data_IF_644481802922
#
_entry.id   IF_644481802922
#
_cell.length_a   1.000
_cell.length_b   1.000
_cell.length_c   1.000
_cell.angle_alpha   90.00
_cell.angle_beta   90.00
_cell.angle_gamma   90.00
#
_symmetry.space_group_name_H-M   'P 1'
#
loop_
_entity.id
_entity.type
_entity.pdbx_description
1 polymer ?
#
# COMPACT_ATOMS: atom_id res chain seq x y z
N UNK A 1 15.03 25.56 7.91
CA UNK A 1 14.22 25.27 7.20
C UNK A 1 13.84 23.60 8.36
N UNK A 2 13.07 23.31 8.59
CA UNK A 2 12.41 21.78 9.09
C UNK A 2 11.88 21.06 8.20
N UNK A 3 12.83 19.80 8.20
CA UNK A 3 12.91 18.63 7.63
C UNK A 3 12.04 17.85 8.39
N UNK A 4 10.78 17.99 7.67
CA UNK A 4 9.60 17.26 7.71
C UNK A 4 9.47 15.86 7.95
N UNK A 5 9.43 15.25 8.30
CA UNK A 5 9.28 13.41 8.36
C UNK A 5 8.49 13.37 7.29
N UNK A 6 8.85 12.29 6.04
CA UNK A 6 8.17 12.01 5.21
C UNK A 6 8.12 10.71 5.18
N UNK A 7 7.12 9.95 4.57
CA UNK A 7 6.85 8.41 4.06
C UNK A 7 6.99 8.65 2.35
N UNK A 8 7.45 8.08 1.67
CA UNK A 8 7.97 7.90 0.81
C UNK A 8 7.08 6.77 0.07
N UNK A 9 6.72 6.72 -1.41
CA UNK A 9 6.09 5.68 -1.61
C UNK A 9 6.84 5.37 -3.50
N UNK A 10 7.52 4.28 -4.07
CA UNK A 10 7.63 3.98 -5.07
C UNK A 10 6.72 2.84 -5.57
N UNK A 11 6.54 2.54 -6.78
CA UNK A 11 5.41 1.54 -7.61
C UNK A 11 6.61 1.19 -8.75
N UNK A 12 6.43 -0.28 -9.56
CA UNK A 12 6.56 -0.40 -10.10
C UNK A 12 5.64 -0.93 -11.02
N UNK A 13 5.76 -0.23 -12.54
CA UNK A 13 4.60 -0.83 -13.50
C UNK A 13 5.48 -1.78 -15.08
N UNK A 14 5.23 -2.41 -15.05
CA UNK A 14 5.68 -3.64 -16.54
C UNK A 14 6.66 -2.96 -17.42
N UNK A 15 6.32 -1.64 -17.94
CA UNK A 15 6.22 -1.06 -18.86
C UNK A 15 7.26 0.35 -18.97
N UNK A 16 6.89 0.96 -17.31
CA UNK A 16 7.63 2.14 -17.02
C UNK A 16 8.56 1.66 -16.07
N UNK A 17 8.70 0.60 -15.59
CA UNK A 17 9.68 0.55 -14.10
C UNK A 17 9.79 1.67 -13.14
N UNK A 18 10.67 1.60 -12.32
CA UNK A 18 10.03 2.63 -10.99
C UNK A 18 9.79 3.49 -11.24
N UNK A 19 8.51 4.06 -10.77
CA UNK A 19 8.02 5.56 -10.41
C UNK A 19 8.45 6.53 -9.60
N UNK A 20 8.70 8.04 -9.93
CA UNK A 20 9.14 8.77 -8.63
C UNK A 20 8.39 8.63 -7.38
N UNK A 21 9.06 9.12 -6.33
CA UNK A 21 8.85 8.42 -5.39
C UNK A 21 7.54 9.52 -4.99
N UNK A 22 6.43 9.33 -4.08
CA UNK A 22 5.31 10.17 -3.41
C UNK A 22 5.37 10.25 -2.06
N UNK A 23 5.56 11.34 -1.88
CA UNK A 23 5.46 11.24 -0.07
C UNK A 23 3.70 11.18 0.75
N UNK A 24 3.97 11.49 1.93
CA UNK A 24 2.94 11.22 2.62
C UNK A 24 1.43 12.16 1.87
N UNK A 25 0.94 10.71 2.12
CA UNK A 25 -0.82 11.16 1.71
C UNK A 25 -0.81 11.75 -0.15
N UNK A 26 0.19 11.41 -0.48
CA UNK A 26 0.19 11.57 -2.33
C UNK A 26 -0.41 10.43 -3.10
N UNK A 27 -1.02 10.14 -4.24
CA UNK A 27 -1.20 9.10 -4.71
C UNK A 27 -0.10 8.83 -5.41
N UNK A 28 0.38 7.04 -5.42
CA UNK A 28 1.23 6.39 -5.74
C UNK A 28 0.79 5.93 -7.46
N UNK A 29 1.18 5.80 -8.06
CA UNK A 29 0.47 4.95 -9.49
C UNK A 29 -0.41 5.77 -10.33
N UNK A 30 -1.38 5.21 -11.14
CA UNK A 30 -2.47 6.43 -11.69
C UNK A 30 -3.64 5.87 -11.85
N UNK A 31 -4.52 6.65 -11.96
CA UNK A 31 -6.25 6.09 -11.67
C UNK A 31 -7.09 5.90 -13.43
N UNK A 32 -7.84 5.26 -13.48
CA UNK A 32 -8.47 4.73 -14.52
C UNK A 32 -7.77 4.85 -15.80
N UNK A 33 -6.56 4.83 -15.76
CA UNK A 33 -5.37 4.61 -16.96
C UNK A 33 -5.02 3.11 -17.60
N UNK A 34 -5.57 2.53 -16.72
CA UNK A 34 -5.73 0.78 -16.86
C UNK A 34 -4.44 0.42 -16.88
N UNK A 35 -3.56 1.12 -15.95
CA UNK A 35 -1.94 0.72 -15.93
C UNK A 35 -1.71 -0.12 -14.44
N UNK A 36 -1.25 -1.48 -14.48
CA UNK A 36 -1.30 -2.23 -13.24
C UNK A 36 0.00 -1.86 -12.16
N UNK A 37 -0.21 -2.11 -10.99
CA UNK A 37 0.96 -2.07 -10.11
C UNK A 37 1.46 -3.29 -10.52
N UNK A 38 2.85 -3.82 -10.30
CA UNK A 38 3.59 -5.30 -10.04
C UNK A 38 4.15 -5.01 -9.06
N UNK A 39 4.86 -4.56 -8.63
CA UNK A 39 5.50 -4.18 -6.80
C UNK A 39 5.30 -2.79 -6.58
N UNK A 40 5.69 -3.19 -5.13
CA UNK A 40 5.72 -1.59 -3.97
C UNK A 40 6.86 -1.56 -3.63
N UNK A 41 7.46 -0.25 -3.01
CA UNK A 41 8.48 -0.10 -2.08
C UNK A 41 8.24 1.47 -1.64
N UNK A 42 7.68 0.63 -0.03
CA UNK A 42 7.86 2.15 0.61
C UNK A 42 8.91 1.80 1.68
N UNK A 43 9.29 3.46 1.96
CA UNK A 43 10.42 3.84 2.56
C UNK A 43 9.70 4.84 3.69
N UNK A 44 10.49 4.63 4.94
CA UNK A 44 10.58 5.96 5.77
C UNK A 44 12.04 7.23 5.45
N UNK A 45 11.58 8.17 5.42
CA UNK A 45 12.41 9.62 5.35
C UNK A 45 12.67 10.63 5.81
N UNK A 46 13.62 11.07 6.64
CA UNK A 46 13.99 12.13 7.70
C UNK A 46 14.12 11.54 9.10
N UNK A 47 13.80 12.30 9.42
CA UNK A 47 13.19 12.12 11.19
C UNK A 47 13.30 10.79 11.70
N UNK A 48 11.86 10.40 10.93
CA UNK A 48 11.22 9.16 11.18
C UNK A 48 11.78 8.25 10.76
N UNK A 49 12.66 7.85 9.86
CA UNK A 49 13.78 6.80 9.16
C UNK A 49 14.74 6.62 10.54
N UNK A 50 15.41 7.79 11.27
CA UNK A 50 16.02 7.15 12.87
C UNK A 50 15.46 6.90 13.61
N UNK A 51 14.45 7.10 13.96
CA UNK A 51 13.51 6.38 14.77
C UNK A 51 13.33 4.39 14.84
N UNK A 52 14.06 4.17 15.33
CA UNK A 52 13.92 2.71 15.26
C UNK A 52 13.02 1.64 15.18
N UNK A 53 11.77 2.07 14.07
CA UNK A 53 10.28 1.46 13.92
C UNK A 53 10.47 1.29 12.39
N UNK A 54 9.95 0.23 12.12
CA UNK A 54 10.14 -0.13 11.14
C UNK A 54 8.17 -0.41 10.22
N UNK A 55 8.58 0.46 9.16
CA UNK A 55 7.31 0.06 8.95
C UNK A 55 7.38 -1.46 7.73
N UNK A 56 6.62 -2.08 7.95
CA UNK A 56 6.09 -3.25 7.45
C UNK A 56 5.44 -3.69 6.41
N UNK A 57 5.33 -4.42 5.08
CA UNK A 57 4.39 -4.39 4.34
C UNK A 57 4.07 -5.84 3.00
N UNK A 58 3.16 -5.89 3.04
CA UNK A 58 3.08 -7.37 1.91
C UNK A 58 2.05 -7.08 0.95
N UNK A 59 2.31 -7.51 -0.02
CA UNK A 59 0.99 -7.42 -0.99
C UNK A 59 0.72 -9.00 -1.68
N UNK A 60 -0.80 -9.12 -1.78
CA UNK A 60 -1.51 -9.64 -2.62
C UNK A 60 -1.06 -10.15 -3.96
N UNK A 61 -0.64 -10.68 -4.95
CA UNK A 61 -0.10 -11.20 -6.12
C UNK A 61 -1.13 -12.06 -6.99
N UNK A 62 -1.32 -11.63 -8.19
CA UNK A 62 -1.83 -12.45 -9.17
C UNK A 62 -1.62 -14.04 -9.29
N UNK A 63 -2.24 -14.82 -8.88
CA UNK A 63 -0.96 -16.63 -8.93
C UNK A 63 -0.57 -16.80 -7.46
N UNK A 64 -0.02 -16.23 -6.94
CA UNK A 64 0.97 -16.10 -5.60
C UNK A 64 -0.34 -15.80 -4.77
N UNK A 65 -1.25 -15.50 -4.33
CA UNK A 65 -1.55 -15.14 -3.55
C UNK A 65 -0.77 -13.72 -2.63
N UNK A 66 -1.11 -13.79 -1.14
CA UNK A 66 -0.30 -13.34 0.02
C UNK A 66 1.07 -13.33 0.08
N UNK A 67 2.14 -12.91 -0.18
CA UNK A 67 3.33 -12.89 -0.18
C UNK A 67 4.03 -12.37 1.44
N UNK A 68 4.94 -12.62 1.46
CA UNK A 68 6.00 -12.55 2.87
C UNK A 68 5.61 -11.20 3.80
N UNK A 69 5.94 -10.49 4.51
CA UNK A 69 5.85 -9.32 4.75
C UNK A 69 7.52 -8.90 4.54
N UNK A 70 7.85 -7.45 4.20
CA UNK A 70 9.11 -7.01 4.03
C UNK A 70 8.86 -5.99 4.43
N UNK A 71 10.55 -5.37 4.84
CA UNK A 71 10.92 -4.12 5.69
C UNK A 71 10.30 -2.98 4.59
N UNK A 72 10.81 -1.63 5.49
CA UNK A 72 11.12 -0.42 5.08
C UNK A 72 12.36 -0.67 3.81
N UNK A 73 12.26 0.03 2.39
CA UNK A 73 13.43 -0.22 1.72
C UNK A 73 13.17 -1.17 0.66
N UNK A 74 12.51 -2.61 1.31
CA UNK A 74 12.26 -3.53 0.18
C UNK A 74 11.66 -3.92 -0.56
N UNK A 75 11.04 -4.47 -1.79
CA UNK A 75 10.30 -4.93 -2.86
C UNK A 75 9.62 -5.59 -2.03
N UNK A 76 7.89 -5.84 -2.61
CA UNK A 76 6.82 -6.38 -2.33
C UNK A 76 6.30 -6.43 -3.39
N UNK A 77 5.84 -7.53 -3.83
CA UNK A 77 5.49 -8.07 -5.07
C UNK A 77 6.45 -8.76 -5.95
N UNK A 78 6.54 -8.46 -7.76
CA UNK A 78 7.02 -8.83 -9.01
C UNK A 78 7.21 -7.75 -9.74
N UNK A 79 8.58 -8.06 -10.34
CA UNK A 79 9.05 -6.75 -11.36
C UNK A 79 9.68 -7.85 -13.08
N UNK A 80 8.64 -7.41 -14.01
CA UNK A 80 8.97 -7.99 -15.26
C UNK A 80 8.28 -9.41 -15.42
N UNK A 81 7.35 -9.84 -14.14
CA UNK A 81 6.80 -10.87 -14.11
C UNK A 81 5.12 -11.10 -15.10
N UNK A 82 5.05 -10.08 -15.33
CA UNK A 82 3.78 -9.67 -15.63
C UNK A 82 2.61 -9.69 -15.30
N UNK A 83 2.66 -9.58 -13.94
CA UNK A 83 1.69 -10.43 -12.63
C UNK A 83 1.24 -9.25 -11.60
N UNK A 84 -0.04 -8.86 -11.83
CA UNK A 84 -0.86 -7.55 -11.00
C UNK A 84 -0.95 -7.78 -9.87
N UNK A 85 -0.32 -7.05 -9.26
CA UNK A 85 -0.56 -6.67 -7.17
C UNK A 85 -2.60 -6.66 -7.34
N UNK A 86 -3.16 -7.10 -6.39
CA UNK A 86 -4.42 -7.23 -6.06
C UNK A 86 -4.96 -6.98 -4.63
N UNK A 87 -4.12 -6.83 -3.82
CA UNK A 87 -4.12 -6.18 -2.79
C UNK A 87 -3.02 -6.15 -1.72
N UNK A 88 -2.73 -5.29 -1.01
CA UNK A 88 -1.88 -4.75 0.47
C UNK A 88 -2.11 -4.91 1.52
N UNK A 89 -1.31 -5.31 2.67
CA UNK A 89 -1.65 -4.40 3.80
C UNK A 89 -0.18 -3.85 4.68
N UNK A 90 -0.06 -3.11 5.18
CA UNK A 90 0.92 -2.38 6.07
C UNK A 90 0.59 -1.97 7.07
N UNK A 91 1.95 -2.15 7.93
CA UNK A 91 1.73 -2.06 9.52
C UNK A 91 3.04 -1.14 9.89
N UNK A 92 3.18 -1.01 11.11
CA UNK A 92 3.60 0.27 12.26
C UNK A 92 4.39 -0.59 13.28
N UNK A 93 5.60 -1.48 13.12
CA UNK A 93 6.54 -2.41 14.69
C UNK A 93 6.81 -1.10 15.27
N UNK A 94 7.23 -1.77 16.43
CA UNK A 94 8.74 -0.84 17.97
C UNK A 94 8.02 0.22 17.90
N UNK A 95 8.43 1.00 18.03
CA UNK A 95 8.51 2.66 18.85
C UNK A 95 7.58 3.22 17.82
N UNK A 96 7.44 2.96 16.51
CA UNK A 96 6.57 3.96 15.47
C UNK A 96 5.41 3.44 15.44
N UNK A 97 4.68 2.23 15.69
CA UNK A 97 3.74 2.07 15.87
C UNK A 97 2.95 1.73 17.37
N UNK A 98 3.99 2.65 18.27
CA UNK A 98 3.65 3.35 19.64
C UNK A 98 3.05 4.34 19.31
N UNK A 99 3.87 5.44 18.59
CA UNK A 99 3.73 6.39 18.31
C UNK A 99 2.66 7.24 17.20
N UNK A 100 2.26 6.23 16.19
CA UNK A 100 1.47 6.50 15.07
C UNK A 100 0.91 5.66 14.30
N UNK A 101 -0.40 6.17 13.81
CA UNK A 101 -1.01 4.60 12.94
C UNK A 101 -0.73 5.13 11.49
N UNK A 102 -0.56 4.13 10.93
CA UNK A 102 -1.16 4.13 9.50
C UNK A 102 -2.13 3.81 8.64
N UNK A 103 -2.73 4.55 7.87
CA UNK A 103 -3.60 4.52 7.04
C UNK A 103 -3.51 4.60 5.25
N UNK A 104 -3.92 3.59 5.10
CA UNK A 104 -3.45 3.57 3.34
C UNK A 104 -4.93 2.99 2.52
N UNK A 105 -5.09 3.36 1.40
CA UNK A 105 -6.02 2.92 0.77
C UNK A 105 -5.62 2.96 -1.04
N UNK A 106 -6.49 1.92 -1.61
CA UNK A 106 -5.90 1.90 -3.02
C UNK A 106 -6.86 2.23 -4.13
N UNK A 107 -6.96 2.51 -5.46
CA UNK A 107 -7.46 2.31 -6.71
C UNK A 107 -7.56 1.18 -7.32
N UNK A 108 -8.62 0.37 -6.85
CA UNK A 108 -8.92 -1.07 -7.71
C UNK A 108 -9.50 -0.94 -8.72
N UNK A 109 -9.30 -2.08 -10.03
CA UNK A 109 -10.13 -2.12 -10.60
C UNK A 109 -11.75 -2.23 -10.47
N UNK A 110 -12.39 -1.83 -11.75
CA UNK A 110 -13.84 -1.46 -11.30
C UNK A 110 -14.12 -1.09 -9.91
N UNK A 111 -13.55 -1.06 -8.59
CA UNK A 111 -14.14 -0.58 -7.97
C UNK A 111 -13.73 1.38 -7.30
N UNK A 112 -12.47 1.57 -7.91
CA UNK A 112 -12.25 3.00 -8.00
C UNK A 112 -11.58 2.97 -6.52
N UNK A 113 -11.16 3.95 -6.11
CA UNK A 113 -10.83 4.10 -4.84
C UNK A 113 -11.59 3.55 -3.41
N UNK A 114 -11.05 2.49 -2.94
CA UNK A 114 -11.66 1.64 -1.87
C UNK A 114 -11.24 2.63 -0.49
N UNK A 115 -12.39 2.18 0.56
CA UNK A 115 -11.59 2.93 2.31
C UNK A 115 -10.48 2.66 2.61
N UNK A 116 -10.25 3.78 3.37
CA UNK A 116 -8.83 3.64 3.64
C UNK A 116 -9.07 2.26 5.23
N UNK A 117 -7.73 1.29 4.74
CA UNK A 117 -7.44 0.33 5.90
C UNK A 117 -6.38 0.91 6.97
N UNK A 118 -6.43 0.67 8.26
CA UNK A 118 -5.27 0.72 9.46
C UNK A 118 -4.79 -0.52 9.68
N UNK A 119 -2.98 -0.38 9.94
CA UNK A 119 -2.48 -0.97 10.73
C UNK A 119 -2.42 -2.45 10.74
N UNK A 120 -1.87 -2.91 9.34
CA UNK A 120 -2.01 -4.42 8.99
C UNK A 120 -3.23 -4.54 8.47
N UNK A 121 -4.61 -4.38 8.49
CA UNK A 121 -6.15 -4.76 7.73
C UNK A 121 -5.93 -4.56 6.03
N UNK A 122 -6.50 -5.40 5.49
CA UNK A 122 -6.38 -5.66 4.23
C UNK A 122 -6.84 -3.96 3.12
N UNK A 123 -6.21 -3.64 2.57
CA UNK A 123 -6.80 -2.66 1.38
C UNK A 123 -6.38 -3.72 -0.10
N UNK A 124 -8.07 -3.33 -0.95
CA UNK A 124 -7.86 -3.64 -2.07
C UNK A 124 -8.59 -5.19 -2.69
N UNK A 125 -8.92 -5.91 -3.40
CA UNK A 125 -9.58 -7.25 -3.44
C UNK A 125 -8.36 -8.69 -3.48
N UNK A 126 -9.17 -9.74 -3.43
CA UNK A 126 -8.42 -11.10 -3.25
C UNK A 126 -9.63 -11.88 -4.43
N UNK A 127 -8.77 -12.43 -5.14
CA UNK A 127 -10.23 -13.49 -5.37
C UNK A 127 -10.88 -12.98 -7.19
N UNK A 128 -10.92 -11.86 -7.20
CA UNK A 128 -11.52 -10.84 -8.03
C UNK A 128 -10.97 -10.89 -9.40
N UNK A 129 -9.20 -11.15 -9.20
CA UNK A 129 -8.29 -10.82 -10.67
C UNK A 129 -8.65 -9.31 -11.09
N UNK A 130 -9.13 -8.55 -9.59
CA UNK A 130 -8.54 -6.82 -10.53
C UNK A 130 -7.69 -6.15 -9.51
N UNK A 131 -6.75 -5.43 -10.25
CA UNK A 131 -5.66 -4.80 -10.69
C UNK A 131 -5.67 -3.69 -9.45
N UNK A 132 -4.58 -3.45 -8.47
CA UNK A 132 -4.36 -2.09 -8.18
C UNK A 132 -3.84 -1.23 -8.95
N UNK A 133 -4.29 -0.23 -9.16
CA UNK A 133 -3.53 1.44 -10.22
C UNK A 133 -2.80 2.29 -9.68
N UNK A 134 -3.66 2.12 -8.40
CA UNK A 134 -2.98 3.56 -7.74
C UNK A 134 -3.04 2.93 -6.04
N UNK A 135 -2.04 4.04 -5.32
CA UNK A 135 -2.12 3.75 -3.71
C UNK A 135 -1.66 4.91 -3.45
N UNK A 136 -2.44 4.89 -1.78
CA UNK A 136 -2.33 6.57 -0.97
C UNK A 136 -1.97 6.24 0.59
N UNK A 137 -0.60 6.37 1.19
CA UNK A 137 -0.57 6.30 2.17
C UNK A 137 -0.58 6.97 3.40
N UNK A 138 -0.97 7.63 4.39
CA UNK A 138 -0.37 8.30 5.56
C UNK A 138 -0.12 8.06 6.68
N UNK A 139 0.68 8.58 7.46
CA UNK A 139 0.71 8.17 8.63
C UNK A 139 0.36 9.64 9.85
N UNK A 140 -0.49 9.09 10.91
CA UNK A 140 -1.08 9.78 11.72
C UNK A 140 -0.97 9.90 13.05
N UNK A 141 -1.02 10.64 14.01
CA UNK A 141 -0.24 10.11 15.26
C UNK A 141 -1.27 9.08 15.89
N UNK A 142 -1.12 8.71 16.82
CA UNK A 142 -1.73 7.15 17.19
C UNK A 142 -3.06 7.69 18.05
N UNK A 143 -4.31 6.85 17.49
CA UNK A 143 -5.16 7.62 17.46
C UNK A 143 -6.03 8.16 16.84
N UNK A 144 -5.30 9.22 16.13
CA UNK A 144 -6.39 9.39 15.15
C UNK A 144 -6.71 9.17 14.06
N UNK A 145 -8.16 9.95 13.86
CA UNK A 145 -8.88 9.54 12.92
C UNK A 145 -8.73 9.00 11.31
N UNK A 146 -8.93 8.14 10.86
CA UNK A 146 -8.88 7.94 8.88
C UNK A 146 -8.90 9.81 8.46
N UNK A 147 -8.27 9.94 7.10
CA UNK A 147 -8.05 10.93 6.34
C UNK A 147 -9.86 10.55 5.77
N UNK A 148 -10.40 9.63 5.52
CA UNK A 148 -11.78 9.46 4.90
C UNK A 148 -12.31 7.90 5.63
N UNK A 149 -13.39 8.11 4.38
CA UNK A 149 -14.03 6.15 5.19
C UNK A 149 -12.97 4.73 5.29
N UNK A 150 -13.47 4.31 6.24
CA UNK A 150 -12.56 3.19 5.84
C UNK A 150 -13.84 1.66 5.95
N UNK A 151 -14.82 1.89 5.11
CA UNK A 151 -16.12 1.27 4.52
C UNK A 151 -15.00 0.74 3.40
N UNK A 152 -15.42 -1.03 3.58
CA UNK A 152 -14.80 -1.64 1.93
C UNK A 152 -13.55 -1.38 1.90
N UNK A 153 -12.43 -1.33 2.45
CA UNK A 153 -11.28 -0.96 2.30
C UNK A 153 -10.65 -2.43 1.03
N UNK A 154 -11.21 -3.72 1.97
CA UNK A 154 -11.08 -4.78 1.31
C UNK A 154 -12.10 -5.63 0.75
N UNK A 155 -12.18 -6.45 0.08
CA UNK A 155 -13.10 -7.58 -0.56
C UNK A 155 -12.36 -8.66 -1.24
N UNK A 156 -13.39 -9.85 -0.32
CA UNK A 156 -12.16 -10.67 -1.04
C UNK A 156 -13.83 -11.23 -1.92
N UNK A 157 -13.45 -12.48 -2.61
CA UNK A 157 -14.74 -12.67 -3.64
C UNK A 157 -14.40 -14.34 -2.95
N UNK A 158 -15.38 -14.38 -2.76
CA UNK A 158 -15.81 -16.13 -2.28
C UNK A 158 -16.80 -16.52 -3.06
N UNK A 159 -16.49 -17.79 -3.51
CA UNK A 159 -17.72 -18.42 -4.74
C UNK A 159 -18.16 -18.93 -3.44
N UNK A 160 -19.92 -18.48 -3.53
CA UNK A 160 -20.71 -19.35 -2.43
C UNK A 160 -20.36 -20.49 -3.76
N UNK A 161 -20.54 -21.88 -2.52
CA UNK A 161 -20.26 -22.99 -2.90
C UNK A 161 -21.73 -23.35 -3.61
N UNK A 162 -22.34 -24.06 -4.64
CA UNK A 162 -23.50 -24.48 -5.52
C UNK A 162 -23.43 -25.69 -4.28
#
# INVERSE_FOLDING_TARGET
>A
QARRSRLDVSHACPNYGWQGWVGDGGTSGTTGKAKRLEAIVIRLSGRKAATSGEIQYRTHVQTYGWQGWVNTGAMSGTSGKAKRLEAISIRLTSNLGSSYDVYYRVHAQHFGWMGWAKDGANAGTAGYAYRLEAIQITLVRKGASAPGSTSNAFRQYTSSAA
#
